data_IF_644672955012
#
_entry.id   IF_644672955012
#
_cell.length_a   1.000
_cell.length_b   1.000
_cell.length_c   1.000
_cell.angle_alpha   90.00
_cell.angle_beta   90.00
_cell.angle_gamma   90.00
#
_symmetry.space_group_name_H-M   'P 1'
#
loop_
_entity.id
_entity.type
_entity.pdbx_description
1 polymer ?
#
# COMPACT_ATOMS: atom_id res chain seq x y z
N UNK A 1 46.22 -8.49 -3.02
CA UNK A 1 45.21 -8.67 -2.02
C UNK A 1 44.50 -9.96 -3.22
N UNK A 2 44.44 -11.25 -2.75
CA UNK A 2 43.27 -12.17 -3.07
C UNK A 2 41.87 -11.56 -2.08
N UNK A 3 41.25 -11.34 -3.00
CA UNK A 3 39.78 -11.40 -2.53
C UNK A 3 39.50 -12.62 -2.47
N UNK A 4 39.01 -12.72 -1.41
CA UNK A 4 38.59 -14.19 -0.51
C UNK A 4 37.10 -14.16 -1.11
N UNK A 5 36.32 -14.74 -2.03
CA UNK A 5 35.33 -14.87 -2.27
C UNK A 5 34.72 -15.51 -1.46
N UNK A 6 33.95 -15.36 -0.40
CA UNK A 6 33.51 -16.18 0.53
C UNK A 6 31.89 -16.71 0.01
N UNK A 7 32.32 -18.11 -0.87
CA UNK A 7 30.74 -18.44 -1.57
C UNK A 7 29.56 -18.69 -1.08
N UNK A 8 29.74 -18.96 0.60
CA UNK A 8 28.57 -19.34 1.26
C UNK A 8 27.94 -17.43 1.44
N UNK A 9 28.62 -16.63 1.43
CA UNK A 9 27.74 -15.21 1.25
C UNK A 9 26.93 -14.93 0.20
N UNK A 10 27.72 -15.26 -1.03
CA UNK A 10 27.12 -15.32 -2.28
C UNK A 10 25.98 -16.39 -2.71
N UNK A 11 26.07 -17.58 -1.70
CA UNK A 11 25.30 -18.17 -2.10
C UNK A 11 23.51 -17.81 -1.25
N UNK A 12 24.17 -17.44 0.33
CA UNK A 12 23.13 -16.48 1.16
C UNK A 12 22.26 -15.37 -0.10
N UNK A 13 23.01 -14.15 -0.70
CA UNK A 13 22.77 -13.28 -1.33
C UNK A 13 21.82 -13.74 -2.22
N UNK A 14 22.03 -15.12 -2.84
CA UNK A 14 21.46 -15.55 -3.95
C UNK A 14 20.05 -15.68 -3.31
N UNK A 15 20.13 -16.36 -2.74
CA UNK A 15 18.76 -16.89 -1.92
C UNK A 15 18.21 -15.38 -1.66
N UNK A 16 18.40 -14.54 -0.91
CA UNK A 16 17.83 -13.46 -0.32
C UNK A 16 17.04 -12.74 -1.95
N UNK A 17 17.90 -12.52 -3.19
CA UNK A 17 17.48 -11.71 -3.76
C UNK A 17 16.63 -13.13 -4.66
N UNK A 18 16.41 -14.37 -4.66
CA UNK A 18 15.64 -15.08 -4.63
C UNK A 18 13.81 -14.91 -3.72
N UNK A 19 13.94 -14.73 -3.09
CA UNK A 19 13.11 -14.78 -2.39
C UNK A 19 12.35 -13.09 -2.34
N UNK A 20 13.29 -11.69 -3.13
CA UNK A 20 12.53 -10.93 -3.22
C UNK A 20 11.36 -10.95 -4.35
N UNK A 21 12.42 -11.06 -5.09
CA UNK A 21 11.33 -11.71 -6.70
C UNK A 21 10.19 -12.67 -6.33
N UNK A 22 10.38 -13.36 -5.36
CA UNK A 22 9.33 -14.04 -5.57
C UNK A 22 7.92 -13.69 -4.50
N UNK A 23 8.87 -12.41 -3.58
CA UNK A 23 7.60 -11.22 -2.85
C UNK A 23 7.02 -10.49 -4.06
N UNK A 24 8.15 -10.16 -4.97
CA UNK A 24 7.54 -8.73 -5.71
C UNK A 24 6.79 -9.44 -6.72
N UNK A 25 6.64 -11.14 -7.15
CA UNK A 25 6.04 -11.52 -7.98
C UNK A 25 4.30 -11.79 -7.93
N UNK A 26 4.35 -12.25 -5.90
CA UNK A 26 3.31 -12.42 -5.33
C UNK A 26 2.92 -11.20 -4.93
N UNK A 27 3.34 -10.08 -4.52
CA UNK A 27 2.29 -8.99 -5.07
C UNK A 27 1.86 -8.22 -6.10
N UNK A 28 2.64 -8.36 -7.30
CA UNK A 28 2.44 -8.40 -8.82
C UNK A 28 0.74 -9.06 -8.88
N UNK A 29 0.64 -10.57 -8.02
CA UNK A 29 -0.32 -11.39 -8.87
C UNK A 29 -1.51 -10.36 -7.52
N UNK A 30 -1.09 -10.69 -6.35
CA UNK A 30 -2.44 -9.69 -5.34
C UNK A 30 -2.63 -8.28 -5.62
N UNK A 31 -2.19 -7.34 -6.33
CA UNK A 31 -2.47 -6.25 -6.99
C UNK A 31 -3.42 -6.39 -8.27
N UNK A 32 -3.01 -7.62 -8.98
CA UNK A 32 -3.95 -7.69 -10.34
C UNK A 32 -5.02 -8.46 -9.81
N UNK A 33 -5.31 -10.05 -8.83
CA UNK A 33 -6.21 -10.18 -8.56
C UNK A 33 -7.02 -8.96 -7.50
N UNK A 34 -6.53 -8.22 -6.61
CA UNK A 34 -7.54 -6.99 -6.58
C UNK A 34 -8.39 -5.85 -7.43
N UNK A 35 -7.71 -5.79 -8.06
CA UNK A 35 -8.23 -5.00 -9.56
C UNK A 35 -9.43 -5.59 -9.95
N UNK A 36 -9.16 -7.15 -10.51
CA UNK A 36 -10.26 -7.59 -11.62
C UNK A 36 -11.25 -7.87 -10.79
N UNK A 37 -11.43 -7.62 -9.02
CA UNK A 37 -12.27 -8.33 -8.14
C UNK A 37 -13.27 -6.70 -7.74
N UNK A 38 -12.39 -5.62 -8.11
CA UNK A 38 -13.37 -4.55 -8.18
C UNK A 38 -14.14 -4.24 -9.43
N UNK A 39 -15.39 -3.41 -8.86
CA UNK A 39 -16.03 -2.91 -7.83
C UNK A 39 -16.52 -4.05 -6.80
N UNK A 40 -16.19 -3.67 -5.45
CA UNK A 40 -17.08 -4.73 -4.37
C UNK A 40 -18.39 -4.57 -4.37
N UNK A 41 -19.16 -5.29 -4.38
CA UNK A 41 -20.65 -5.33 -4.17
C UNK A 41 -20.73 -5.66 -2.62
N UNK A 42 -22.01 -4.46 -1.89
CA UNK A 42 -22.29 -4.83 -0.36
C UNK A 42 -23.66 -5.02 -0.75
N UNK A 43 -23.52 -6.27 0.17
CA UNK A 43 -25.14 -6.81 0.04
C UNK A 43 -25.94 -5.91 1.05
N UNK A 44 -25.75 -5.62 2.23
CA UNK A 44 -26.25 -4.57 3.21
C UNK A 44 -26.65 -3.85 2.91
N UNK A 45 -25.53 -2.88 2.42
CA UNK A 45 -25.73 -1.05 1.96
C UNK A 45 -26.40 -0.97 0.26
N UNK A 46 -26.09 -2.27 -0.28
CA UNK A 46 -25.94 -1.61 -1.74
C UNK A 46 -25.38 -0.76 -2.30
N UNK A 47 -24.26 -0.91 -2.20
CA UNK A 47 -23.36 -0.07 -2.54
C UNK A 47 -22.26 -0.38 -3.26
N UNK A 48 -22.29 -0.36 -4.40
CA UNK A 48 -20.47 -1.00 -5.11
C UNK A 48 -19.41 0.04 -4.78
N UNK A 49 -18.27 -0.11 -3.52
CA UNK A 49 -17.73 -0.07 -2.98
C UNK A 49 -16.18 -0.15 -4.00
N UNK A 50 -15.74 1.10 -4.02
CA UNK A 50 -14.14 1.02 -4.66
C UNK A 50 -13.66 1.36 -3.55
N UNK A 51 -11.93 1.94 -3.85
CA UNK A 51 -11.17 2.85 -2.75
C UNK A 51 -11.64 3.84 -2.69
N UNK A 52 -11.84 4.31 -1.44
CA UNK A 52 -12.31 5.60 -0.53
C UNK A 52 -11.03 6.10 0.76
N UNK A 53 -11.40 7.28 0.29
CA UNK A 53 -10.38 8.07 0.93
C UNK A 53 -10.78 9.03 2.82
N UNK A 54 -11.49 7.63 3.39
CA UNK A 54 -12.11 8.43 4.54
C UNK A 54 -11.25 8.28 6.05
N UNK A 55 -10.44 7.11 5.55
CA UNK A 55 -9.24 6.49 6.37
C UNK A 55 -8.34 7.71 6.60
N UNK A 56 -7.95 8.52 7.44
CA UNK A 56 -6.80 9.69 7.66
C UNK A 56 -6.07 9.35 8.75
N UNK A 57 -4.87 8.89 8.53
CA UNK A 57 -3.86 9.09 9.57
C UNK A 57 -3.67 10.35 11.01
N UNK A 58 -3.44 10.06 12.02
CA UNK A 58 -3.18 11.46 13.07
C UNK A 58 -2.19 12.75 12.50
N UNK A 59 -0.99 12.24 11.58
CA UNK A 59 -0.26 13.42 11.07
C UNK A 59 -1.02 14.05 10.23
N UNK A 60 -2.30 13.75 9.73
CA UNK A 60 -2.78 14.71 8.36
C UNK A 60 -3.71 15.29 9.16
N UNK A 61 -3.74 15.43 10.66
CA UNK A 61 -4.60 16.26 11.21
C UNK A 61 -4.32 17.52 11.57
N UNK A 62 -5.01 18.52 10.40
CA UNK A 62 -4.22 20.04 10.82
C UNK A 62 -5.26 20.62 11.95
N UNK A 63 -5.15 21.78 12.38
CA UNK A 63 -5.78 22.54 13.43
C UNK A 63 -7.52 23.24 11.95
N UNK A 64 -8.46 23.37 12.91
CA UNK A 64 -9.26 23.71 12.17
C UNK A 64 -9.31 25.48 11.49
N UNK A 65 -10.16 25.56 10.30
CA UNK A 65 -9.81 26.56 9.24
C UNK A 65 -10.89 27.79 9.43
N UNK A 66 -12.17 26.95 10.20
CA UNK A 66 -13.78 27.90 10.61
C UNK A 66 -13.99 28.10 11.86
N UNK A 67 -14.23 29.35 12.71
CA UNK A 67 -14.45 29.27 13.70
C UNK A 67 -15.35 28.11 14.32
N UNK A 68 -15.31 27.71 15.43
CA UNK A 68 -15.87 26.11 16.34
C UNK A 68 -15.10 25.24 15.71
N UNK A 69 -13.94 24.69 14.28
CA UNK A 69 -13.52 23.39 14.20
C UNK A 69 -12.30 23.51 15.04
N UNK A 70 -12.45 22.55 15.44
CA UNK A 70 -11.57 21.60 16.68
C UNK A 70 -9.92 21.61 14.89
N UNK A 71 -10.68 20.74 14.17
CA UNK A 71 -9.26 19.89 13.39
C UNK A 71 -9.84 20.15 11.88
N UNK A 72 -9.06 20.02 10.58
CA UNK A 72 -9.35 19.90 9.53
C UNK A 72 -8.35 18.91 8.81
N UNK A 73 -8.72 18.13 8.00
CA UNK A 73 -8.10 17.03 7.18
C UNK A 73 -7.82 17.25 5.70
N UNK A 74 -6.88 16.91 4.96
CA UNK A 74 -6.82 17.12 3.79
C UNK A 74 -7.98 16.97 2.47
N UNK A 75 -8.41 18.38 2.08
CA UNK A 75 -9.06 17.71 1.19
C UNK A 75 -8.70 17.15 -0.64
N UNK A 76 -9.85 16.64 -1.27
CA UNK A 76 -9.21 15.91 -2.12
C UNK A 76 -9.67 16.76 -3.11
N UNK A 77 -9.51 17.44 -4.27
CA UNK A 77 -9.98 18.03 -5.35
C UNK A 77 -10.63 17.18 -6.33
N UNK A 78 -11.47 17.87 -6.54
CA UNK A 78 -12.67 17.20 -7.71
C UNK A 78 -13.32 18.00 -8.65
N UNK A 79 -13.46 17.20 -10.04
CA UNK A 79 -14.28 18.06 -11.15
C UNK A 79 -15.56 17.83 -11.37
#
# INVERSE_FOLDING_TARGET
ATVIHNPLKALGDQFYKEAIEHCRSYNSRLCAERSVRLPFLDSQTGVAQNNCYIWMEKRHRGPGLAPGQLYTYPARCWR
#
